data_IF_078568860459
#
_entry.id   IF_078568860459
#
_cell.length_a   1.000
_cell.length_b   1.000
_cell.length_c   1.000
_cell.angle_alpha   90.00
_cell.angle_beta   90.00
_cell.angle_gamma   90.00
#
_symmetry.space_group_name_H-M   'P 1'
#
loop_
_entity.id
_entity.type
_entity.pdbx_description
1 polymer ?
#
# COMPACT_ATOMS: atom_id res chain seq x y z
N UNK A 1 -23.21 -6.00 2.50
CA UNK A 1 -21.67 -6.07 2.24
C UNK A 1 -21.19 -4.79 1.49
N UNK A 2 -20.64 -3.97 1.87
CA UNK A 2 -19.57 -3.14 1.32
C UNK A 2 -18.46 -3.35 0.11
N UNK A 3 -17.85 -4.30 0.24
CA UNK A 3 -17.40 -5.02 -1.04
C UNK A 3 -17.30 -6.34 -0.54
N UNK A 4 -16.76 -7.23 -1.67
CA UNK A 4 -16.56 -8.85 -1.25
C UNK A 4 -15.52 -9.21 -0.82
N UNK A 5 -14.75 -9.85 0.45
CA UNK A 5 -13.34 -9.58 0.88
C UNK A 5 -12.51 -10.66 -0.13
N UNK A 6 -13.22 -11.50 -0.85
CA UNK A 6 -12.36 -12.13 -1.86
C UNK A 6 -12.13 -11.16 -2.92
N UNK A 7 -12.50 -10.20 -3.30
CA UNK A 7 -11.96 -9.33 -4.48
C UNK A 7 -10.85 -8.19 -3.51
N UNK A 8 -11.59 -7.91 -2.35
CA UNK A 8 -10.34 -7.21 -1.78
C UNK A 8 -8.95 -7.96 -1.58
N UNK A 9 -9.20 -8.86 -1.12
CA UNK A 9 -8.03 -9.60 -1.39
C UNK A 9 -7.32 -10.07 -1.87
N UNK A 10 -7.40 -9.98 -3.24
CA UNK A 10 -7.34 -10.19 -4.26
C UNK A 10 -6.45 -8.78 -5.06
N UNK A 11 -7.07 -7.89 -4.43
CA UNK A 11 -6.39 -6.55 -4.63
C UNK A 11 -5.36 -6.15 -3.69
N UNK A 12 -5.21 -6.22 -2.80
CA UNK A 12 -4.30 -6.45 -1.82
C UNK A 12 -2.57 -7.02 -2.22
N UNK A 13 -3.51 -8.80 -2.80
CA UNK A 13 -2.36 -9.75 -3.18
C UNK A 13 -1.75 -8.53 -4.54
N UNK A 14 -2.15 -8.13 -5.33
CA UNK A 14 -1.33 -7.47 -6.54
C UNK A 14 -0.91 -6.47 -6.23
N UNK A 15 -1.08 -5.28 -5.31
CA UNK A 15 -1.61 -3.95 -4.53
C UNK A 15 0.26 -3.80 -3.97
N UNK A 16 0.18 -5.07 -2.98
CA UNK A 16 1.33 -4.82 -1.60
C UNK A 16 1.72 -6.27 -1.92
N UNK A 17 1.24 -7.22 -1.63
CA UNK A 17 2.09 -8.45 -1.66
C UNK A 17 3.26 -8.71 -2.66
N UNK A 18 2.32 -9.36 -3.70
CA UNK A 18 3.40 -9.09 -4.86
C UNK A 18 4.52 -8.02 -5.24
N UNK A 19 4.55 -6.73 -4.86
CA UNK A 19 5.55 -5.87 -5.24
C UNK A 19 6.49 -5.76 -4.28
N UNK A 20 6.31 -6.51 -2.75
CA UNK A 20 6.26 -5.62 -1.33
C UNK A 20 7.06 -6.59 -0.53
N UNK A 21 6.54 -7.97 -0.30
CA UNK A 21 6.73 -8.88 0.42
C UNK A 21 8.12 -9.54 -0.47
N UNK A 22 9.08 -10.13 0.74
CA UNK A 22 10.03 -10.34 0.32
C UNK A 22 11.04 -9.77 -0.12
N UNK A 23 10.72 -8.29 -0.25
CA UNK A 23 11.84 -7.44 -1.35
C UNK A 23 12.49 -6.37 -0.83
N UNK A 24 13.83 -5.62 -1.24
CA UNK A 24 14.32 -4.69 -0.55
C UNK A 24 13.90 -3.64 -1.56
N UNK A 25 13.36 -3.16 -0.63
CA UNK A 25 12.40 -1.66 -1.25
C UNK A 25 13.31 -0.84 -2.11
N UNK A 26 14.06 -0.32 -1.63
CA UNK A 26 15.27 0.66 -2.63
C UNK A 26 15.48 0.04 -3.67
N UNK A 27 15.50 -1.06 -3.76
CA UNK A 27 16.78 -1.97 -4.91
C UNK A 27 15.66 -2.51 -5.77
N UNK A 28 14.54 -3.61 -4.97
CA UNK A 28 13.34 -4.09 -6.06
C UNK A 28 12.34 -3.91 -6.63
N UNK A 29 12.15 -2.09 -5.53
CA UNK A 29 10.79 -1.32 -6.07
C UNK A 29 11.18 -0.17 -6.84
N UNK A 30 11.01 0.06 -8.16
CA UNK A 30 11.03 0.97 -8.78
C UNK A 30 10.67 1.92 -8.77
N UNK A 31 9.34 2.23 -7.21
CA UNK A 31 9.41 3.91 -7.14
C UNK A 31 9.78 4.20 -5.90
N UNK A 32 10.61 3.35 -5.27
CA UNK A 32 11.65 3.88 -4.47
C UNK A 32 13.11 4.22 -5.16
N UNK A 33 13.69 3.92 -6.01
CA UNK A 33 15.12 4.10 -6.48
C UNK A 33 15.00 5.91 -6.37
N UNK A 34 14.08 6.54 -6.58
CA UNK A 34 14.32 7.68 -6.03
C UNK A 34 13.75 8.76 -5.36
N UNK A 35 12.66 8.01 -3.82
CA UNK A 35 11.90 8.14 -3.23
C UNK A 35 12.54 6.94 -2.23
N UNK A 36 13.12 8.15 -1.18
CA UNK A 36 13.07 7.40 0.39
C UNK A 36 12.20 6.34 0.82
N UNK A 37 12.54 5.55 1.41
CA UNK A 37 11.28 4.46 1.73
C UNK A 37 10.95 4.03 2.92
N UNK A 38 10.81 5.31 3.67
CA UNK A 38 10.11 6.12 5.06
C UNK A 38 8.55 4.81 4.98
N UNK A 39 7.88 4.69 6.44
CA UNK A 39 6.82 4.11 5.83
C UNK A 39 5.81 4.97 5.74
N UNK A 40 5.90 6.58 5.96
CA UNK A 40 4.86 7.44 4.93
C UNK A 40 5.02 7.12 3.59
N UNK A 41 6.11 7.12 2.77
CA UNK A 41 5.47 6.98 1.45
C UNK A 41 5.96 5.28 1.34
N UNK A 42 5.63 4.45 1.87
CA UNK A 42 5.12 3.07 1.95
C UNK A 42 3.60 3.04 1.72
N UNK A 43 3.10 4.09 2.89
CA UNK A 43 1.67 4.27 2.83
C UNK A 43 1.41 5.13 1.67
N UNK A 44 2.01 5.64 1.43
CA UNK A 44 1.08 6.93 0.04
C UNK A 44 1.32 5.51 -1.29
N UNK A 45 2.83 4.76 -1.33
CA UNK A 45 2.66 4.15 -2.45
C UNK A 45 1.59 2.87 -2.46
N UNK A 46 1.28 2.50 -1.59
CA UNK A 46 0.38 1.30 -1.04
C UNK A 46 -0.99 1.59 -1.81
N UNK A 47 -1.52 3.28 -0.97
CA UNK A 47 -2.45 3.69 -1.60
C UNK A 47 -2.90 4.17 -3.00
N UNK A 48 -1.40 4.59 -3.39
CA UNK A 48 -1.65 4.82 -4.98
C UNK A 48 -2.21 3.73 -6.04
N UNK A 49 -1.54 2.43 -5.38
CA UNK A 49 -1.44 1.26 -6.17
C UNK A 49 -2.66 0.61 -6.17
N UNK A 50 -3.57 0.62 -5.02
CA UNK A 50 -4.75 0.02 -4.20
C UNK A 50 -5.97 0.81 -5.17
N UNK A 51 -5.47 2.59 -5.40
CA UNK A 51 -6.65 3.04 -5.71
C UNK A 51 -6.51 2.26 -7.63
N UNK A 52 -5.38 2.15 -8.27
CA UNK A 52 -5.44 1.67 -9.89
C UNK A 52 -6.29 0.45 -9.40
N UNK A 53 -6.57 -0.27 -8.65
CA UNK A 53 -7.39 -1.49 -8.33
C UNK A 53 -8.67 -1.40 -7.83
N UNK A 54 -9.07 -0.57 -6.82
CA UNK A 54 -10.14 -0.63 -6.21
C UNK A 54 -11.49 0.46 -6.89
N UNK A 55 -12.92 0.43 -7.16
CA UNK A 55 -13.70 1.43 -7.45
C UNK A 55 -12.85 3.19 -6.60
N UNK A 56 -13.33 4.21 -7.64
CA UNK A 56 -13.38 5.76 -7.50
C UNK A 56 -14.18 5.25 -5.91
N UNK A 57 -13.22 6.28 -4.55
CA UNK A 57 -14.38 6.84 -3.61
C UNK A 57 -14.48 5.47 -2.26
N UNK A 58 -13.81 4.02 -2.97
CA UNK A 58 -14.08 3.32 -1.57
C UNK A 58 -12.68 3.22 -0.99
N UNK A 59 -11.42 3.41 -1.32
CA UNK A 59 -10.70 3.52 -0.95
C UNK A 59 -10.65 4.66 0.42
N UNK A 60 -10.31 4.17 1.82
CA UNK A 60 -11.23 5.24 2.71
C UNK A 60 -9.76 5.20 3.61
N UNK A 61 -8.55 4.41 4.01
CA UNK A 61 -7.08 4.67 4.56
C UNK A 61 -6.43 3.62 4.49
N UNK A 62 -5.17 3.87 4.49
CA UNK A 62 -3.98 2.70 4.71
C UNK A 62 -3.27 3.15 5.74
N UNK A 63 -2.82 2.20 6.44
CA UNK A 63 -2.62 1.84 7.67
C UNK A 63 -1.47 1.19 7.83
N UNK A 64 0.11 1.85 8.18
CA UNK A 64 0.99 0.74 7.94
C UNK A 64 1.74 0.83 9.29
N UNK A 65 1.77 -0.29 9.69
CA UNK A 65 3.06 -0.73 10.80
C UNK A 65 4.15 -1.16 10.36
N UNK A 66 5.43 -0.08 10.82
CA UNK A 66 6.93 -0.48 10.37
C UNK A 66 7.09 -1.58 11.57
N UNK A 67 6.90 -1.16 12.73
CA UNK A 67 7.06 -1.66 14.10
C UNK A 67 5.22 -1.64 14.69
N UNK A 68 5.72 -2.46 15.89
CA UNK A 68 4.46 -1.89 17.39
C UNK A 68 4.22 -0.81 17.49
N UNK A 69 5.37 0.33 17.59
CA UNK A 69 5.53 1.20 17.71
C UNK A 69 5.42 2.75 17.19
N UNK A 70 5.68 2.11 15.52
CA UNK A 70 5.81 3.06 14.37
C UNK A 70 4.56 2.96 13.45
N UNK A 71 3.97 3.86 13.58
CA UNK A 71 2.55 3.50 12.20
C UNK A 71 2.13 5.22 11.76
N UNK A 72 2.09 4.78 10.68
CA UNK A 72 1.51 5.98 9.93
C UNK A 72 0.32 5.58 9.11
N UNK A 73 -0.76 6.60 9.20
CA UNK A 73 -1.54 6.47 8.84
C UNK A 73 -1.90 7.75 7.36
N UNK A 74 -2.59 7.15 5.82
CA UNK A 74 -2.54 7.78 4.93
C UNK A 74 -4.14 7.71 4.59
N UNK A 75 -4.52 8.53 4.00
CA UNK A 75 -5.88 9.16 3.52
C UNK A 75 -6.29 10.21 2.17
N UNK A 76 -5.01 10.25 1.53
CA UNK A 76 -5.24 11.03 0.15
C UNK A 76 -5.31 12.07 0.58
N UNK A 77 -4.55 12.79 1.47
CA UNK A 77 -4.66 13.89 1.93
C UNK A 77 -3.30 15.03 1.11
#
# INVERSE_FOLDING_TARGET
>A
MVMNLTDLKKYMEEAIMKPLDHKNLDLDVPYFADVVSTTENVAVYIWENLQKYLPAGVLYKVKVYETDNNIVVYKGE
#
